data_IF_158825053630
#
_entry.id   IF_158825053630
#
_cell.length_a   1.000
_cell.length_b   1.000
_cell.length_c   1.000
_cell.angle_alpha   90.00
_cell.angle_beta   90.00
_cell.angle_gamma   90.00
#
_symmetry.space_group_name_H-M   'P 1'
#
loop_
_entity.id
_entity.type
_entity.pdbx_description
1 polymer ?
#
# COMPACT_ATOMS: atom_id res chain seq x y z
N UNK A 1 -13.30 -5.70 17.85
CA UNK A 1 -12.77 -4.58 17.91
C UNK A 1 -12.56 -4.38 16.54
N UNK A 2 -12.88 -3.43 16.17
CA UNK A 2 -12.20 -3.22 14.99
C UNK A 2 -10.56 -3.24 13.71
N UNK A 3 -9.65 -2.64 14.74
CA UNK A 3 -8.60 -3.48 14.97
C UNK A 3 -7.64 -4.72 14.87
N UNK A 4 -8.48 -5.38 14.91
CA UNK A 4 -8.30 -6.48 15.15
C UNK A 4 -8.56 -7.53 13.13
N UNK A 5 -9.58 -7.02 13.21
CA UNK A 5 -9.86 -7.58 11.58
C UNK A 5 -9.12 -7.00 10.40
N UNK A 6 -7.67 -6.26 10.32
CA UNK A 6 -7.73 -5.43 9.50
C UNK A 6 -7.25 -6.15 8.30
N UNK A 7 -7.25 -5.67 7.34
CA UNK A 7 -6.77 -6.85 5.95
C UNK A 7 -5.68 -6.94 5.41
N UNK A 8 -5.07 -8.02 5.57
CA UNK A 8 -3.59 -8.03 5.68
C UNK A 8 -2.95 -9.26 4.51
N UNK A 9 -3.35 -8.32 3.01
CA UNK A 9 -2.87 -9.71 2.06
C UNK A 9 -1.48 -9.30 1.74
N UNK A 10 -0.83 -10.25 1.18
CA UNK A 10 0.32 -10.31 0.72
C UNK A 10 1.01 -9.37 -0.23
N UNK A 11 2.04 -8.41 0.58
CA UNK A 11 2.48 -7.40 -0.72
C UNK A 11 3.86 -7.90 -0.88
N UNK A 12 4.67 -8.60 -0.23
CA UNK A 12 6.07 -9.03 -0.95
C UNK A 12 6.56 -10.13 -1.64
N UNK A 13 5.40 -9.59 -2.84
CA UNK A 13 5.38 -10.77 -4.11
C UNK A 13 6.49 -10.33 -4.82
N UNK A 14 7.24 -12.08 -5.33
CA UNK A 14 8.66 -11.62 -6.74
C UNK A 14 7.83 -10.80 -7.65
N UNK A 15 8.94 -9.88 -7.82
CA UNK A 15 8.89 -8.70 -9.00
C UNK A 15 10.04 -8.84 -9.72
N UNK A 16 10.28 -8.45 -10.96
CA UNK A 16 11.12 -8.07 -11.90
C UNK A 16 10.77 -7.06 -13.32
N UNK A 17 12.40 -6.51 -14.00
CA UNK A 17 11.57 -5.78 -14.83
C UNK A 17 12.77 -6.70 -15.98
N UNK A 18 12.28 -6.70 -17.00
CA UNK A 18 13.22 -7.57 -18.12
C UNK A 18 12.91 -7.03 -18.98
N UNK A 19 14.00 -6.80 -20.40
CA UNK A 19 13.42 -6.70 -21.75
C UNK A 19 12.38 -7.39 -22.18
N UNK A 20 11.03 -6.61 -22.79
CA UNK A 20 10.22 -7.14 -23.50
C UNK A 20 10.49 -8.48 -24.62
N UNK A 21 12.06 -8.00 -25.66
CA UNK A 21 12.17 -8.52 -26.47
C UNK A 21 13.07 -10.18 -26.21
N UNK A 22 13.39 -10.45 -24.53
CA UNK A 22 13.45 -11.61 -24.18
C UNK A 22 12.14 -12.94 -23.36
N UNK A 23 11.04 -11.89 -23.99
CA UNK A 23 9.81 -12.80 -23.69
C UNK A 23 9.56 -13.03 -25.07
N UNK A 24 9.45 -11.89 -26.23
CA UNK A 24 8.40 -12.22 -27.62
C UNK A 24 9.34 -12.47 -28.43
N UNK A 25 10.93 -12.42 -28.29
CA UNK A 25 11.50 -12.70 -29.46
C UNK A 25 12.12 -11.61 -30.26
N UNK A 26 10.91 -10.54 -30.39
CA UNK A 26 10.71 -9.22 -31.30
C UNK A 26 11.29 -8.32 -30.89
N UNK A 27 11.94 -7.64 -31.57
CA UNK A 27 12.56 -5.97 -31.29
C UNK A 27 11.64 -5.57 -30.79
N UNK A 28 11.67 -4.77 -29.98
CA UNK A 28 10.51 -3.99 -28.94
C UNK A 28 10.84 -2.48 -29.82
N UNK A 29 9.54 -2.27 -29.97
CA UNK A 29 8.94 -0.05 -30.14
C UNK A 29 10.12 0.41 -29.26
N UNK A 30 9.93 1.58 -29.60
CA UNK A 30 10.21 2.58 -28.62
C UNK A 30 9.28 2.93 -27.73
N UNK A 31 9.90 3.08 -26.76
CA UNK A 31 8.20 3.60 -25.62
C UNK A 31 8.04 1.91 -24.82
N UNK A 32 8.36 0.79 -25.84
CA UNK A 32 7.71 -0.25 -25.20
C UNK A 32 9.01 -1.46 -24.96
N UNK A 33 10.05 -0.92 -24.43
CA UNK A 33 11.40 -2.09 -24.29
C UNK A 33 11.73 -2.60 -23.09
N UNK A 34 10.41 -2.64 -22.08
CA UNK A 34 10.52 -3.41 -20.49
C UNK A 34 9.15 -3.91 -20.65
N UNK A 35 9.35 -4.79 -19.71
CA UNK A 35 8.54 -5.51 -19.10
C UNK A 35 8.45 -5.75 -17.38
N UNK A 36 7.41 -5.27 -17.17
CA UNK A 36 7.63 -5.75 -15.26
C UNK A 36 6.24 -7.19 -15.36
N UNK A 37 7.11 -7.81 -14.78
CA UNK A 37 6.73 -9.16 -13.95
C UNK A 37 6.37 -8.85 -12.69
N UNK A 38 5.17 -9.58 -11.74
CA UNK A 38 4.94 -9.32 -10.90
C UNK A 38 4.02 -10.81 -10.64
N UNK A 39 4.38 -11.31 -9.38
CA UNK A 39 3.74 -12.64 -9.33
C UNK A 39 3.86 -13.14 -10.48
N UNK A 40 4.36 -13.55 -11.01
CA UNK A 40 4.92 -14.20 -12.88
C UNK A 40 3.61 -13.95 -13.53
N UNK A 41 3.24 -12.60 -13.31
CA UNK A 41 2.32 -11.79 -14.21
C UNK A 41 3.25 -10.47 -14.79
N UNK A 42 2.69 -10.42 -16.39
CA UNK A 42 3.11 -9.17 -16.74
C UNK A 42 2.04 -8.07 -16.16
N UNK A 43 2.32 -6.89 -15.68
CA UNK A 43 1.56 -6.21 -14.96
C UNK A 43 1.41 -4.84 -15.58
N UNK A 44 2.79 -4.44 -16.18
CA UNK A 44 3.52 -3.26 -17.33
C UNK A 44 4.44 -3.63 -18.72
N UNK A 45 4.39 -2.80 -19.73
CA UNK A 45 5.29 -2.49 -20.68
C UNK A 45 5.51 -1.26 -20.46
N UNK A 46 7.15 -0.93 -20.45
CA UNK A 46 7.66 0.33 -20.03
C UNK A 46 8.46 1.10 -20.83
N UNK A 47 8.94 2.19 -20.85
CA UNK A 47 10.53 2.36 -21.47
C UNK A 47 11.78 2.64 -20.87
N UNK A 48 12.64 2.61 -21.83
CA UNK A 48 14.22 2.25 -20.77
C UNK A 48 14.76 3.95 -19.68
N UNK A 49 12.87 4.61 -19.93
CA UNK A 49 13.45 5.76 -18.95
C UNK A 49 12.90 5.17 -17.36
N UNK A 50 11.76 3.53 -17.14
CA UNK A 50 11.29 3.88 -15.98
C UNK A 50 12.32 2.63 -14.86
N UNK A 51 12.26 3.08 -14.05
CA UNK A 51 13.16 1.98 -12.86
C UNK A 51 11.82 0.87 -12.25
N UNK A 52 12.06 -0.12 -11.74
CA UNK A 52 11.29 -0.65 -10.92
C UNK A 52 11.56 -0.75 -9.23
N UNK A 53 10.81 -0.46 -8.58
CA UNK A 53 11.19 -0.38 -7.32
C UNK A 53 10.48 -1.22 -6.46
N UNK A 54 11.16 -2.72 -6.12
CA UNK A 54 10.22 -3.65 -4.86
C UNK A 54 9.91 -3.46 -3.74
N UNK A 55 8.69 -4.20 -3.43
CA UNK A 55 7.92 -4.04 -2.32
C UNK A 55 8.70 -3.95 -1.01
N UNK A 56 9.94 -4.82 -1.00
CA UNK A 56 10.90 -5.35 -0.25
C UNK A 56 11.34 -3.92 0.03
N UNK A 57 11.86 -3.03 -1.00
CA UNK A 57 13.14 -2.01 -0.41
C UNK A 57 11.95 -0.66 0.07
N UNK A 58 10.88 -0.54 -0.69
CA UNK A 58 9.88 0.40 -0.03
C UNK A 58 9.40 0.69 0.96
N UNK A 59 8.45 -0.88 1.17
CA UNK A 59 7.69 -0.67 2.45
C UNK A 59 8.79 -1.47 3.72
N UNK A 60 9.91 -1.89 3.59
CA UNK A 60 10.50 -2.38 4.68
C UNK A 60 10.88 -1.09 5.50
N UNK A 61 11.55 -0.30 4.49
CA UNK A 61 12.13 1.42 4.82
C UNK A 61 11.62 2.07 5.82
N UNK A 62 9.90 2.32 4.73
CA UNK A 62 9.07 2.83 5.52
C UNK A 62 8.80 2.49 6.73
N UNK A 63 8.69 0.93 7.47
CA UNK A 63 8.51 -0.04 8.28
C UNK A 63 9.31 0.68 9.37
N UNK A 64 10.50 0.74 9.23
CA UNK A 64 11.99 0.78 9.67
C UNK A 64 12.04 2.19 10.40
N UNK A 65 11.60 2.95 9.84
CA UNK A 65 11.43 4.75 10.03
C UNK A 65 10.45 4.90 11.11
N UNK A 66 8.99 4.02 11.16
CA UNK A 66 8.49 3.80 12.41
C UNK A 66 8.63 3.13 13.70
N UNK A 67 9.60 2.16 13.23
CA UNK A 67 10.08 1.71 14.33
C UNK A 67 10.99 2.43 15.31
N UNK A 68 11.82 3.02 14.76
CA UNK A 68 13.15 3.64 15.03
C UNK A 68 12.39 5.06 15.99
N UNK A 69 11.44 5.79 14.79
CA UNK A 69 10.61 6.81 15.94
C UNK A 69 9.70 5.59 17.17
N UNK A 70 10.19 5.05 17.70
CA UNK A 70 9.25 3.69 18.91
C UNK A 70 7.85 4.23 18.65
N UNK A 71 7.26 4.15 17.53
CA UNK A 71 5.83 4.40 17.36
C UNK A 71 5.21 3.20 17.38
N UNK A 72 4.23 3.21 18.22
CA UNK A 72 3.36 1.93 18.56
C UNK A 72 2.34 2.04 17.19
N UNK A 73 2.08 1.12 16.51
CA UNK A 73 0.74 1.00 15.16
C UNK A 73 0.20 -0.61 14.72
N UNK A 74 -0.92 -0.48 13.98
CA UNK A 74 -1.33 -1.63 13.59
C UNK A 74 -0.54 -1.58 11.75
N UNK A 75 -0.29 -2.69 11.31
CA UNK A 75 -0.46 -2.59 9.65
C UNK A 75 -1.83 -3.06 9.20
N UNK A 76 -2.28 -2.23 7.68
CA UNK A 76 -2.93 -3.14 7.38
C UNK A 76 -1.99 -2.75 5.97
N UNK A 77 -2.39 -4.17 5.37
CA UNK A 77 -2.11 -4.14 3.78
C UNK A 77 -3.08 -4.50 2.97
N UNK A 78 -2.70 -4.06 1.68
CA UNK A 78 -3.51 -4.28 0.47
C UNK A 78 -2.88 -4.40 -0.68
N UNK A 79 -3.12 -6.02 -1.29
CA UNK A 79 -2.60 -5.83 -2.90
C UNK A 79 -3.76 -6.31 -3.84
N UNK A 80 -3.73 -4.96 -4.71
CA UNK A 80 -4.70 -5.09 -5.81
C UNK A 80 -3.92 -5.66 -7.33
N UNK A 81 -4.53 -7.13 -7.09
CA UNK A 81 -4.07 -7.88 -8.42
C UNK A 81 -2.83 -7.82 -8.59
N UNK A 82 -1.70 -7.95 -7.63
CA UNK A 82 -0.25 -7.61 -7.97
C UNK A 82 0.17 -6.52 -8.47
N UNK A 83 -0.51 -5.84 -8.86
CA UNK A 83 -0.37 -4.23 -9.67
C UNK A 83 -0.14 -2.83 -8.57
N UNK A 84 -0.65 -2.65 -7.87
CA UNK A 84 -0.64 -2.09 -6.75
C UNK A 84 -0.75 -2.32 -5.09
N UNK A 85 -0.12 -1.59 -4.68
CA UNK A 85 -0.07 -2.13 -3.05
C UNK A 85 0.24 -1.06 -2.09
N UNK A 86 -0.61 -1.10 -1.04
CA UNK A 86 -0.79 -0.26 -0.18
C UNK A 86 0.04 -1.01 1.29
N UNK A 87 0.47 -0.33 2.10
CA UNK A 87 0.53 -0.19 3.89
C UNK A 87 0.07 1.09 4.17
N UNK A 88 -0.74 0.63 5.16
CA UNK A 88 -1.18 1.76 6.09
C UNK A 88 -0.55 1.45 7.47
N UNK A 89 0.26 2.27 8.07
CA UNK A 89 0.34 2.25 9.52
C UNK A 89 -0.40 2.90 10.35
N UNK A 90 -1.43 2.78 11.53
CA UNK A 90 -2.62 3.08 12.20
C UNK A 90 -1.89 3.19 13.74
N UNK A 91 -1.33 4.29 14.01
CA UNK A 91 -0.88 5.06 15.22
C UNK A 91 -1.37 4.52 16.35
N UNK A 92 -1.03 4.24 16.74
CA UNK A 92 -1.99 3.71 18.77
C UNK A 92 -1.62 5.05 19.31
N UNK A 93 -1.94 5.82 18.87
CA UNK A 93 -2.08 7.03 20.35
C UNK A 93 -3.14 7.21 21.18
N UNK A 94 -2.91 7.13 22.65
CA UNK A 94 -3.60 7.83 23.22
C UNK A 94 -4.32 9.40 23.63
N UNK A 95 -3.99 9.80 22.48
CA UNK A 95 -4.07 11.14 22.39
C UNK A 95 -4.98 11.25 20.76
N UNK A 96 -6.58 10.10 21.40
CA UNK A 96 -7.22 10.57 20.63
C UNK A 96 -7.82 11.50 19.91
N UNK A 97 -8.27 11.83 18.88
CA UNK A 97 -9.95 12.48 18.00
C UNK A 97 -10.69 11.68 19.02
N UNK A 98 -11.65 11.76 20.11
CA UNK A 98 -12.81 11.58 20.34
C UNK A 98 -13.91 11.97 19.58
N UNK A 99 -14.85 11.82 18.46
CA UNK A 99 -15.47 12.53 18.51
C UNK A 99 -17.01 12.18 19.58
N UNK A 100 -18.04 13.61 18.68
CA UNK A 100 -18.91 13.70 20.11
C UNK A 100 -19.79 12.50 21.35
N UNK A 101 -19.55 11.34 20.59
CA UNK A 101 -20.25 10.37 21.28
C UNK A 101 -19.23 9.38 22.27
N UNK A 102 -18.01 10.00 22.22
CA UNK A 102 -17.06 9.47 22.96
C UNK A 102 -16.90 7.89 22.29
N UNK A 103 -17.25 7.08 21.67
CA UNK A 103 -17.23 5.72 21.52
C UNK A 103 -16.32 5.67 20.13
N UNK A 104 -16.61 6.69 19.14
CA UNK A 104 -15.57 6.65 17.81
C UNK A 104 -14.49 7.24 17.74
N UNK A 105 -13.83 6.86 16.94
CA UNK A 105 -12.50 6.90 17.17
C UNK A 105 -11.67 7.12 16.03
N UNK A 106 -11.29 8.02 15.78
CA UNK A 106 -10.05 8.63 14.52
C UNK A 106 -8.87 8.23 15.19
N UNK A 107 -7.82 7.41 14.17
CA UNK A 107 -6.46 7.17 14.60
C UNK A 107 -5.76 7.75 13.59
N UNK A 108 -4.67 8.39 13.84
CA UNK A 108 -3.77 8.90 12.99
C UNK A 108 -2.85 7.67 12.15
N UNK A 109 -3.26 7.97 10.68
CA UNK A 109 -2.53 6.82 9.63
C UNK A 109 -1.54 7.63 8.88
N UNK A 110 -0.38 6.61 8.61
CA UNK A 110 0.41 7.26 7.80
C UNK A 110 0.02 6.02 6.56
N UNK A 111 -0.44 6.22 5.28
CA UNK A 111 -0.68 5.30 3.93
C UNK A 111 0.47 5.39 2.98
N UNK A 112 1.50 4.22 2.65
CA UNK A 112 2.67 4.20 1.61
C UNK A 112 1.62 3.49 0.10
N UNK A 113 2.19 3.78 -0.72
CA UNK A 113 1.62 2.85 -1.95
C UNK A 113 2.80 2.91 -3.10
N UNK A 114 2.72 2.04 -3.51
CA UNK A 114 3.61 1.32 -4.65
C UNK A 114 2.82 0.67 -5.56
N UNK A 115 2.97 1.34 -7.17
CA UNK A 115 2.55 0.72 -8.29
C UNK A 115 3.13 0.51 -9.30
N UNK A 116 3.40 -0.95 -9.84
CA UNK A 116 3.84 -1.57 -11.01
C UNK A 116 3.34 -1.08 -12.50
N UNK A 117 2.54 -1.01 -12.53
CA UNK A 117 1.40 -0.82 -13.60
C UNK A 117 1.01 0.63 -14.31
N UNK A 118 1.98 1.81 -13.07
CA UNK A 118 1.45 2.64 -13.13
C UNK A 118 0.80 3.71 -12.98
N UNK A 119 -0.13 3.08 -12.80
CA UNK A 119 -1.58 3.72 -11.95
C UNK A 119 -1.38 4.96 -11.28
N UNK A 120 -0.69 4.60 -10.29
CA UNK A 120 -0.67 5.30 -9.57
C UNK A 120 1.30 5.42 -8.55
N UNK A 121 1.45 7.12 -8.86
CA UNK A 121 2.87 7.45 -8.08
C UNK A 121 3.20 6.90 -6.74
N UNK A 122 4.49 5.97 -6.62
CA UNK A 122 5.05 5.44 -5.72
C UNK A 122 4.61 6.80 -4.59
N UNK A 123 4.21 6.50 -3.45
CA UNK A 123 3.98 8.02 -2.51
C UNK A 123 4.00 7.63 -1.10
N UNK A 124 3.90 8.56 -0.42
CA UNK A 124 3.37 8.74 1.44
C UNK A 124 2.47 9.38 1.54
N UNK A 125 1.49 9.31 2.43
CA UNK A 125 0.43 10.44 2.97
C UNK A 125 0.62 9.98 4.19
N UNK A 126 0.18 11.37 4.55
CA UNK A 126 -0.59 11.10 6.54
C UNK A 126 -2.29 11.37 6.37
N UNK A 127 -2.98 10.75 7.07
CA UNK A 127 -4.46 10.94 7.12
C UNK A 127 -4.94 10.53 8.50
N UNK A 128 -6.30 9.74 8.12
CA UNK A 128 -6.64 9.28 9.37
C UNK A 128 -7.48 8.26 9.17
N UNK A 129 -7.53 7.16 10.30
CA UNK A 129 -8.27 6.06 10.39
C UNK A 129 -9.30 6.08 11.00
N UNK A 130 -10.77 6.10 11.08
CA UNK A 130 -12.04 6.16 11.60
C UNK A 130 -12.54 4.63 11.58
N UNK A 131 -12.64 4.22 13.50
CA UNK A 131 -12.89 2.82 13.24
C UNK A 131 -14.69 2.90 13.20
N UNK A 132 -14.91 2.89 12.05
CA UNK A 132 -16.61 2.37 11.85
C UNK A 132 -16.91 0.87 11.35
N UNK A 133 -18.06 0.80 11.29
CA UNK A 133 -18.68 -0.92 11.09
C UNK A 133 -18.37 -1.25 9.89
N UNK A 134 -18.75 -2.25 9.46
CA UNK A 134 -18.11 -3.04 7.98
C UNK A 134 -18.99 -2.82 6.75
N UNK A 135 -20.20 -2.28 7.66
CA UNK A 135 -21.07 -0.79 6.71
C UNK A 135 -21.02 0.19 6.30
N UNK A 136 -20.05 1.04 6.73
CA UNK A 136 -19.47 2.51 6.83
C UNK A 136 -20.44 3.18 7.17
N UNK A 137 -21.29 2.45 8.34
CA UNK A 137 -21.85 3.13 9.68
C UNK A 137 -21.31 3.08 10.96
N UNK A 138 -21.77 4.24 11.86
CA UNK A 138 -21.56 4.72 13.07
C UNK A 138 -22.44 4.25 14.27
N UNK A 139 -22.36 3.37 14.66
CA UNK A 139 -23.37 3.12 16.14
C UNK A 139 -23.91 4.46 16.39
N UNK A 140 -24.84 4.93 16.07
CA UNK A 140 -25.91 6.36 16.74
C UNK A 140 -26.45 5.39 17.79
N UNK A 141 -25.59 6.07 19.62
CA UNK A 141 -26.76 6.36 20.57
C UNK A 141 -27.69 7.56 20.46
N UNK A 142 -28.41 7.17 20.20
CA UNK A 142 -30.48 7.79 20.29
C UNK A 142 -30.26 7.92 21.79
N UNK A 143 -30.14 9.35 22.00
CA UNK A 143 -30.85 10.17 23.42
C UNK A 143 -32.01 9.54 23.58
#
# INVERSE_FOLDING_TARGET
>A
MYLQNLQQDEIFVPSEMKPLKSLTQMESRRGLENVIISNGKIVNVVSNRYGHIPNQLFFTEAERMLIEAELKYRKRTINKQDRSFITDFIIEDRNLFLLKNKEDRILPMLRFKNSYDGSEKTSGHFGFYREVCTNGLHVSKAE
#
